data_IF_154376213759
#
_entry.id   IF_154376213759
#
_cell.length_a   1.000
_cell.length_b   1.000
_cell.length_c   1.000
_cell.angle_alpha   90.00
_cell.angle_beta   90.00
_cell.angle_gamma   90.00
#
_symmetry.space_group_name_H-M   'P 1'
#
loop_
_entity.id
_entity.type
_entity.pdbx_description
1 polymer ?
#
# COMPACT_ATOMS: atom_id res chain seq x y z
N UNK A 1 38.73 10.81 28.99
CA UNK A 1 37.39 9.81 28.87
C UNK A 1 35.88 10.42 28.95
N UNK A 2 35.58 11.17 28.12
CA UNK A 2 34.04 11.76 27.24
C UNK A 2 33.12 11.00 27.00
N UNK A 3 32.68 10.13 27.88
CA UNK A 3 31.77 9.06 27.05
C UNK A 3 30.38 8.95 28.02
N UNK A 4 30.11 9.84 28.58
CA UNK A 4 29.43 10.03 29.49
C UNK A 4 28.35 11.03 29.02
N UNK A 5 28.40 12.14 28.05
CA UNK A 5 27.46 13.30 27.65
C UNK A 5 26.82 13.04 26.41
N UNK A 6 26.49 11.56 25.78
CA UNK A 6 26.22 11.90 24.72
C UNK A 6 24.74 10.97 24.93
N UNK A 7 23.95 10.95 26.27
CA UNK A 7 23.22 9.89 26.89
C UNK A 7 21.51 11.04 26.93
N UNK A 8 21.70 12.28 26.12
CA UNK A 8 20.35 12.66 26.02
C UNK A 8 19.56 13.23 24.59
N UNK A 9 20.05 12.33 23.85
CA UNK A 9 18.89 12.18 22.67
C UNK A 9 18.83 10.10 22.62
N UNK A 10 17.75 9.78 22.48
CA UNK A 10 17.33 9.26 21.35
C UNK A 10 16.20 8.44 22.21
N UNK A 11 14.81 8.93 21.79
CA UNK A 11 13.83 8.11 22.39
C UNK A 11 14.07 6.53 21.33
N UNK A 12 14.63 6.51 19.95
CA UNK A 12 14.47 5.23 19.51
C UNK A 12 14.60 4.15 20.01
N UNK A 13 15.39 3.98 21.08
CA UNK A 13 15.86 3.00 22.22
C UNK A 13 14.11 1.99 23.02
N UNK A 14 13.54 3.00 23.18
CA UNK A 14 12.19 2.92 23.93
C UNK A 14 11.43 2.04 22.68
N UNK A 15 11.56 2.74 21.77
CA UNK A 15 10.59 2.14 20.03
C UNK A 15 11.47 1.10 19.81
N UNK A 16 12.92 0.62 20.04
CA UNK A 16 12.98 -0.68 19.93
C UNK A 16 12.90 -2.23 20.18
N UNK A 17 12.82 -1.90 21.75
CA UNK A 17 12.24 -2.85 22.63
C UNK A 17 10.73 -3.36 22.74
N UNK A 18 9.70 -2.39 22.14
CA UNK A 18 8.58 -2.52 22.60
C UNK A 18 7.85 -3.24 21.19
N UNK A 19 8.31 -3.04 19.98
CA UNK A 19 7.88 -3.54 18.52
C UNK A 19 8.29 -5.31 18.67
N UNK A 20 9.43 -5.79 19.28
CA UNK A 20 9.62 -7.21 19.35
C UNK A 20 9.08 -7.49 20.38
N UNK A 21 7.94 -7.52 20.81
CA UNK A 21 7.18 -7.92 21.77
C UNK A 21 5.85 -7.84 21.62
N UNK A 22 5.13 -8.37 20.60
CA UNK A 22 4.06 -7.86 20.28
C UNK A 22 2.75 -7.29 21.02
N UNK A 23 3.18 -6.26 21.87
CA UNK A 23 2.29 -5.52 22.90
C UNK A 23 1.66 -4.36 22.44
N UNK A 24 1.98 -3.81 21.45
CA UNK A 24 1.72 -2.93 20.91
C UNK A 24 0.88 -2.73 19.39
N UNK A 25 -0.39 -2.89 19.40
CA UNK A 25 -0.69 -2.51 17.78
C UNK A 25 -0.53 -1.14 17.65
N UNK A 26 -0.01 -0.58 16.59
CA UNK A 26 0.18 0.69 16.55
C UNK A 26 -0.77 1.23 15.77
N UNK A 27 -0.92 2.52 16.44
CA UNK A 27 -2.19 3.10 16.04
C UNK A 27 -2.52 3.04 14.71
N UNK A 28 -3.73 3.52 14.14
CA UNK A 28 -4.05 3.65 12.48
C UNK A 28 -3.26 4.53 12.32
N UNK A 29 -3.07 5.69 12.57
CA UNK A 29 -2.40 7.02 12.33
C UNK A 29 -0.87 6.30 12.00
N UNK A 30 -0.32 5.74 12.72
CA UNK A 30 0.87 5.18 12.63
C UNK A 30 1.33 4.08 11.46
N UNK A 31 0.21 2.96 11.62
CA UNK A 31 0.29 2.17 10.48
C UNK A 31 0.15 3.33 8.87
N UNK A 32 -1.12 3.79 9.05
CA UNK A 32 -1.44 4.81 7.63
C UNK A 32 0.22 5.67 7.11
N UNK A 33 1.15 5.82 7.94
CA UNK A 33 2.16 6.42 7.74
C UNK A 33 3.71 5.38 7.58
N UNK A 34 3.22 4.56 8.25
CA UNK A 34 3.90 3.44 7.78
C UNK A 34 3.80 2.41 6.49
N UNK A 35 2.22 2.92 6.07
CA UNK A 35 2.18 2.11 5.34
C UNK A 35 2.21 2.90 3.65
N UNK A 36 2.50 4.51 3.58
CA UNK A 36 2.69 5.13 3.07
C UNK A 36 4.28 5.50 2.85
N UNK A 37 5.09 5.80 3.80
CA UNK A 37 6.46 5.14 3.74
C UNK A 37 7.02 4.11 2.61
N UNK A 38 6.69 3.47 2.98
CA UNK A 38 6.53 1.63 2.11
C UNK A 38 6.05 1.59 0.80
N UNK A 39 5.15 2.61 0.46
CA UNK A 39 4.44 2.99 -0.86
C UNK A 39 3.27 1.87 -0.99
N UNK A 40 2.92 0.92 0.01
CA UNK A 40 1.96 -0.24 -0.05
C UNK A 40 0.92 -0.05 0.54
N UNK A 41 -0.10 -0.59 0.30
CA UNK A 41 -0.93 0.05 1.26
C UNK A 41 -1.46 -0.64 2.57
N UNK A 42 -2.60 0.10 3.23
CA UNK A 42 -2.64 -0.39 4.67
C UNK A 42 -3.30 -1.84 4.91
N UNK A 43 -3.94 -2.63 3.82
CA UNK A 43 -4.25 -3.41 4.07
C UNK A 43 -3.16 -4.92 3.24
N UNK A 44 -2.72 -4.42 2.51
CA UNK A 44 -1.27 -5.02 2.02
C UNK A 44 -0.10 -5.07 3.88
N UNK A 45 0.30 -4.11 4.14
CA UNK A 45 0.88 -3.53 5.67
C UNK A 45 -0.20 -4.64 6.80
N UNK A 46 -1.27 -4.51 6.56
CA UNK A 46 -1.99 -5.53 7.66
C UNK A 46 -2.50 -6.61 7.28
N UNK A 47 -1.52 -7.43 6.61
CA UNK A 47 -1.64 -8.80 5.80
C UNK A 47 -2.58 -9.31 5.68
N UNK A 48 -4.12 -8.30 5.52
CA UNK A 48 -5.19 -8.52 5.00
C UNK A 48 -4.97 -9.08 3.69
N UNK A 49 -4.45 -8.93 2.39
CA UNK A 49 -4.26 -8.96 1.66
C UNK A 49 -2.69 -9.49 1.09
N UNK A 50 -2.22 -10.28 0.35
CA UNK A 50 -1.05 -11.04 -0.21
C UNK A 50 -0.81 -9.73 -1.48
N UNK A 51 -1.67 -9.20 -1.91
CA UNK A 51 -1.61 -8.38 -3.28
C UNK A 51 -1.51 -6.88 -3.16
N UNK A 52 0.17 -6.68 -3.26
CA UNK A 52 0.80 -5.40 -3.14
C UNK A 52 -0.19 -4.47 -4.21
N UNK A 53 -0.64 -3.81 -3.75
CA UNK A 53 -1.89 -2.47 -4.68
C UNK A 53 -0.46 -1.47 -4.53
N UNK A 54 0.04 -1.45 -5.84
CA UNK A 54 1.11 -0.09 -6.30
C UNK A 54 0.18 1.21 -6.37
N UNK A 55 0.53 2.10 -5.58
CA UNK A 55 -0.02 3.11 -5.44
C UNK A 55 -0.09 4.15 -6.82
N UNK A 56 0.33 4.09 -7.92
CA UNK A 56 0.11 4.29 -8.98
C UNK A 56 -1.07 3.86 -9.54
N UNK A 57 -1.69 2.49 -9.39
CA UNK A 57 -2.97 2.04 -9.90
C UNK A 57 -3.78 2.15 -8.83
N UNK A 58 -3.60 2.36 -8.12
CA UNK A 58 -5.03 3.47 -6.86
C UNK A 58 -5.35 4.56 -7.44
N UNK A 59 -3.95 5.53 -7.83
CA UNK A 59 -4.50 6.52 -7.82
C UNK A 59 -4.81 7.18 -9.46
N UNK A 60 -4.54 5.90 -10.21
CA UNK A 60 -5.20 5.39 -11.74
C UNK A 60 -6.58 5.40 -11.59
N UNK A 61 -7.02 4.83 -10.81
CA UNK A 61 -8.32 3.90 -10.28
C UNK A 61 -9.14 5.27 -9.88
N UNK A 62 -8.71 6.16 -8.54
CA UNK A 62 -9.42 7.14 -8.40
C UNK A 62 -9.32 8.31 -9.21
N UNK A 63 -8.52 8.53 -10.46
CA UNK A 63 -8.80 9.38 -10.98
C UNK A 63 -9.90 9.26 -12.09
N UNK A 64 -9.94 7.61 -12.51
CA UNK A 64 -10.95 7.43 -13.39
C UNK A 64 -12.08 7.53 -12.97
N UNK A 65 -12.43 7.40 -11.61
CA UNK A 65 -13.96 7.73 -10.77
C UNK A 65 -13.81 8.95 -10.51
N UNK A 66 -13.23 10.03 -11.22
CA UNK A 66 -13.19 11.26 -11.26
C UNK A 66 -13.77 12.00 -12.58
N UNK A 67 -13.71 11.42 -13.68
CA UNK A 67 -14.23 11.37 -14.55
C UNK A 67 -15.63 11.70 -14.89
N UNK A 68 -16.26 12.20 -15.77
CA UNK A 68 -17.35 12.36 -16.12
C UNK A 68 -18.47 10.98 -16.35
N UNK A 69 -19.59 10.94 -16.64
CA UNK A 69 -20.25 8.79 -16.91
C UNK A 69 -19.70 8.54 -18.10
N UNK A 70 -19.43 9.22 -19.32
CA UNK A 70 -19.01 8.89 -20.60
C UNK A 70 -17.88 8.53 -20.53
N UNK A 71 -17.15 9.43 -20.88
CA UNK A 71 -15.46 9.07 -20.63
C UNK A 71 -14.89 7.79 -19.37
N UNK A 72 -16.01 7.56 -18.83
CA UNK A 72 -15.40 6.63 -17.50
C UNK A 72 -16.10 5.12 -18.15
N UNK A 73 -17.36 5.34 -18.73
CA UNK A 73 -17.83 4.11 -19.48
C UNK A 73 -16.96 3.57 -20.62
N UNK A 74 -16.31 4.76 -21.70
CA UNK A 74 -15.39 4.14 -22.33
C UNK A 74 -14.61 3.70 -21.37
N UNK A 75 -13.62 4.10 -20.95
CA UNK A 75 -12.56 3.64 -20.11
C UNK A 75 -12.87 1.90 -19.73
N UNK A 76 -14.04 2.30 -18.70
CA UNK A 76 -14.29 0.93 -18.38
C UNK A 76 -14.16 -0.63 -19.35
N UNK A 77 -15.02 0.03 -20.92
CA UNK A 77 -15.09 -0.90 -21.65
C UNK A 77 -14.11 -1.12 -22.25
N UNK A 78 -12.90 -0.27 -22.21
CA UNK A 78 -11.73 -0.62 -22.68
C UNK A 78 -11.13 -1.71 -21.76
N UNK A 79 -10.81 -0.84 -20.45
CA UNK A 79 -10.47 -2.02 -19.40
C UNK A 79 -11.07 -3.47 -19.60
N UNK A 80 -12.19 -3.84 -19.84
CA UNK A 80 -13.17 -5.17 -19.26
C UNK A 80 -12.71 -5.81 -21.33
N UNK A 81 -12.11 -4.96 -22.48
CA UNK A 81 -11.75 -5.81 -23.26
C UNK A 81 -10.80 -5.91 -23.25
N UNK A 82 -9.74 -5.30 -22.35
CA UNK A 82 -8.29 -5.66 -22.75
C UNK A 82 -7.82 -6.95 -21.78
N UNK A 83 -8.81 -7.13 -20.71
CA UNK A 83 -8.88 -8.13 -19.33
C UNK A 83 -9.69 -9.48 -20.32
N UNK A 84 -10.72 -9.45 -20.81
CA UNK A 84 -11.24 -10.54 -21.53
C UNK A 84 -10.29 -11.30 -22.35
N UNK A 85 -9.49 -10.23 -23.32
CA UNK A 85 -8.87 -10.76 -24.21
C UNK A 85 -7.73 -11.63 -23.67
N UNK A 86 -7.24 -11.25 -22.97
CA UNK A 86 -5.90 -11.84 -22.13
C UNK A 86 -6.21 -12.96 -21.58
N UNK A 87 -7.72 -13.39 -21.28
CA UNK A 87 -8.44 -14.39 -20.53
C UNK A 87 -8.59 -15.47 -21.14
N UNK A 88 -8.93 -14.50 -22.62
CA UNK A 88 -9.68 -15.56 -23.86
C UNK A 88 -7.76 -16.27 -24.59
N UNK A 89 -7.14 -15.52 -24.50
CA UNK A 89 -5.62 -15.63 -25.10
C UNK A 89 -4.96 -16.96 -24.54
N UNK A 90 -5.34 -17.17 -23.21
CA UNK A 90 -4.90 -17.49 -22.10
C UNK A 90 -5.30 -19.09 -22.57
N UNK A 91 -6.93 -18.91 -22.74
CA UNK A 91 -7.37 -20.65 -22.76
C UNK A 91 -7.25 -20.92 -24.78
N UNK A 92 -6.85 -20.27 -25.35
CA UNK A 92 -6.10 -20.58 -26.63
C UNK A 92 -5.04 -20.80 -26.92
N UNK A 93 -4.27 -21.04 -25.74
CA UNK A 93 -2.92 -21.52 -26.38
C UNK A 93 -2.67 -22.79 -25.17
N UNK A 94 -3.85 -23.76 -24.96
CA UNK A 94 -3.29 -25.20 -24.42
C UNK A 94 -3.80 -26.09 -25.51
#
# INVERSE_FOLDING_TARGET
>A
MVTYLFLRKLPYLVIGSKYERNEVKPSVEVAVKIADALEVSLDYLAGNTDLLLEKNVVNKIIDIQKLDAEDKAHVFAMLDASLRDHKTKKAYTN
#
